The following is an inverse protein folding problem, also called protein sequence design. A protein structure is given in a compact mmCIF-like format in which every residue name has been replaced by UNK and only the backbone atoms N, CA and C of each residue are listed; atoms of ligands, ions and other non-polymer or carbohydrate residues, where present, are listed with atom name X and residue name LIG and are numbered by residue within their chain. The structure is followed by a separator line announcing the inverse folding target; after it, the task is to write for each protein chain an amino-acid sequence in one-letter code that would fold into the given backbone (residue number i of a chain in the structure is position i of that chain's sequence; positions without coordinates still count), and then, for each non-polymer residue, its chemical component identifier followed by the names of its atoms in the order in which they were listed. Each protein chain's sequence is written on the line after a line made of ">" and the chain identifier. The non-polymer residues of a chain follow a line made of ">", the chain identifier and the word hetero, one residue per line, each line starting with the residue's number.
data_IF_485659172359
#
_entry.id   IF_485659172359
#
_cell.length_a   1.000
_cell.length_b   1.000
_cell.length_c   1.000
_cell.angle_alpha   90.00
_cell.angle_beta   90.00
_cell.angle_gamma   90.00
#
_symmetry.space_group_name_H-M   'P 1'
#
loop_
_entity.id
_entity.type
_entity.pdbx_description
1 polymer ?
#
# COMPACT_ATOMS: atom_id res chain seq x y z
N UNK A 1 14.63 15.36 -14.56
CA UNK A 1 13.92 15.06 -13.09
C UNK A 1 12.17 15.24 -13.37
N UNK A 2 12.35 14.79 -12.61
CA UNK A 2 10.33 14.29 -13.05
C UNK A 2 10.10 16.00 -12.28
N UNK A 3 8.70 16.79 -12.53
CA UNK A 3 8.75 17.47 -12.20
C UNK A 3 7.34 17.11 -10.66
N UNK A 4 7.83 17.29 -10.11
CA UNK A 4 6.56 16.69 -8.15
C UNK A 4 5.24 17.58 -8.62
N UNK A 5 4.12 16.88 -9.11
CA UNK A 5 3.21 17.39 -9.08
C UNK A 5 2.49 17.56 -8.22
N UNK A 6 2.35 18.66 -8.28
CA UNK A 6 1.70 19.17 -6.63
C UNK A 6 -0.22 18.85 -6.65
N UNK A 7 -0.83 18.06 -5.99
CA UNK A 7 -2.22 17.66 -5.94
C UNK A 7 -2.87 18.36 -4.83
N UNK A 8 -3.65 19.12 -4.62
CA UNK A 8 -4.68 19.59 -3.84
C UNK A 8 -4.08 20.25 -3.04
N UNK A 9 -2.69 20.92 -3.13
CA UNK A 9 -1.90 22.52 -2.96
C UNK A 9 -0.80 21.14 -2.11
N UNK A 10 -0.90 20.12 -2.31
CA UNK A 10 0.52 18.96 -1.43
C UNK A 10 1.47 18.52 -2.34
N UNK A 11 2.38 19.06 -1.87
CA UNK A 11 3.48 17.75 -2.56
C UNK A 11 3.41 16.69 -2.46
N UNK A 12 3.77 15.88 -3.60
CA UNK A 12 4.11 14.33 -3.21
C UNK A 12 5.33 14.36 -2.95
N UNK A 13 5.60 13.60 -2.04
CA UNK A 13 7.09 13.05 -1.56
C UNK A 13 7.74 12.41 -2.71
N UNK A 14 8.70 12.25 -2.48
CA UNK A 14 9.98 11.75 -3.67
C UNK A 14 9.73 10.42 -3.94
N UNK A 15 9.24 9.81 -4.82
CA UNK A 15 9.44 8.12 -5.60
C UNK A 15 10.47 8.40 -6.52
N UNK A 16 11.06 6.98 -6.19
CA UNK A 16 12.25 6.84 -7.20
C UNK A 16 11.66 5.80 -8.24
N UNK A 17 11.05 6.87 -9.28
CA UNK A 17 10.92 6.56 -10.59
C UNK A 17 11.94 5.67 -11.70
N UNK A 18 11.13 4.82 -11.59
CA UNK A 18 12.02 3.91 -13.04
C UNK A 18 11.56 4.23 -14.81
N UNK A 19 12.63 4.94 -15.15
CA UNK A 19 12.17 4.86 -16.22
C UNK A 19 11.88 4.07 -17.48
N UNK A 20 11.08 4.44 -18.52
CA UNK A 20 10.52 3.66 -19.36
C UNK A 20 11.54 3.19 -20.10
N UNK A 21 11.67 1.75 -20.04
CA UNK A 21 12.89 0.53 -20.57
C UNK A 21 12.77 0.87 -22.34
N UNK A 22 13.99 0.37 -22.56
CA UNK A 22 14.21 1.12 -24.25
C UNK A 22 13.58 0.07 -24.66
N UNK A 23 13.60 -1.22 -24.37
CA UNK A 23 13.32 -2.60 -24.95
C UNK A 23 11.71 -2.62 -24.92
N UNK A 24 11.19 -1.53 -24.44
CA UNK A 24 9.19 -2.02 -24.49
C UNK A 24 9.23 -1.92 -25.65
N UNK A 25 7.49 -2.58 -25.80
CA UNK A 25 7.17 -2.92 -27.02
C UNK A 25 6.71 -1.29 -27.80
N UNK A 26 6.91 -1.21 -28.87
CA UNK A 26 6.01 -0.70 -29.44
C UNK A 26 4.45 -0.18 -29.03
N UNK A 27 4.52 1.14 -28.52
CA UNK A 27 2.63 1.32 -28.36
C UNK A 27 2.48 0.58 -26.78
N UNK A 28 3.24 0.53 -26.39
CA UNK A 28 2.99 -0.08 -24.60
C UNK A 28 3.09 1.09 -23.36
N UNK A 29 2.52 1.49 -22.96
CA UNK A 29 1.66 2.70 -22.40
C UNK A 29 1.60 2.18 -21.05
N UNK A 30 2.13 1.21 -20.49
CA UNK A 30 2.59 0.85 -18.62
C UNK A 30 3.77 -0.16 -19.38
N UNK A 31 4.88 0.30 -17.93
CA UNK A 31 5.80 -0.64 -17.50
C UNK A 31 5.59 -1.18 -16.08
N UNK A 32 6.31 -1.88 -15.74
CA UNK A 32 6.34 -2.67 -14.06
C UNK A 32 7.50 -2.31 -13.22
N UNK A 33 7.87 -1.24 -12.62
CA UNK A 33 8.88 -1.37 -11.95
C UNK A 33 9.66 -2.78 -11.98
N UNK A 34 10.94 -3.16 -11.61
CA UNK A 34 12.00 -4.21 -11.85
C UNK A 34 11.91 -4.91 -10.80
N UNK A 35 12.26 -4.29 -9.39
CA UNK A 35 12.09 -5.06 -8.40
C UNK A 35 10.91 -5.61 -7.66
N UNK A 36 9.93 -5.07 -8.82
CA UNK A 36 8.36 -5.79 -7.95
C UNK A 36 8.38 -7.22 -7.85
N UNK A 37 7.45 -7.86 -6.77
CA UNK A 37 6.49 -6.74 -5.82
C UNK A 37 7.10 -6.19 -4.79
N UNK A 38 6.73 -4.72 -4.81
CA UNK A 38 7.31 -4.11 -3.23
C UNK A 38 7.21 -4.09 -2.11
N UNK A 39 5.86 -5.04 -2.26
CA UNK A 39 4.94 -5.93 -0.72
C UNK A 39 5.19 -7.19 -1.35
N UNK A 40 5.90 -8.16 -0.91
CA UNK A 40 6.07 -9.73 -0.73
C UNK A 40 4.22 -10.49 -0.46
N UNK A 41 4.31 -11.68 -0.40
CA UNK A 41 3.59 -12.36 0.51
C UNK A 41 4.04 -12.28 2.36
N UNK A 42 3.60 -12.59 3.07
CA UNK A 42 3.85 -12.43 4.56
C UNK A 42 5.04 -11.49 5.21
N UNK A 43 4.17 -10.06 4.64
CA UNK A 43 4.81 -8.74 5.26
C UNK A 43 4.88 -9.25 6.54
N UNK A 44 4.21 -9.51 7.18
CA UNK A 44 4.27 -9.97 8.71
C UNK A 44 3.73 -11.37 8.97
N UNK A 45 3.89 -12.08 10.11
CA UNK A 45 4.37 -13.32 10.34
C UNK A 45 2.44 -13.55 10.32
N UNK A 46 1.61 -13.00 10.48
CA UNK A 46 0.12 -12.70 10.25
C UNK A 46 -0.55 -12.98 9.52
N UNK A 47 0.52 -12.36 8.41
CA UNK A 47 -0.68 -11.85 6.98
C UNK A 47 0.44 -12.83 5.74
N UNK A 48 -0.95 -14.23 5.34
CA UNK A 48 -0.10 -14.75 4.26
C UNK A 48 -0.51 -14.05 3.11
N UNK A 49 -1.34 -12.92 2.89
CA UNK A 49 -1.48 -12.45 1.19
C UNK A 49 -2.04 -10.98 1.20
N UNK A 50 -1.79 -10.10 1.01
CA UNK A 50 -1.96 -8.71 0.32
C UNK A 50 -2.80 -9.04 -0.97
N UNK A 51 -4.08 -8.33 -0.75
CA UNK A 51 -4.65 -7.35 -2.02
C UNK A 51 -4.91 -6.40 -2.04
N UNK A 52 -5.98 -5.96 -2.18
CA UNK A 52 -6.16 -4.36 -2.92
C UNK A 52 -6.28 -3.53 -1.26
N UNK A 53 -5.01 -2.35 -1.80
CA UNK A 53 -4.81 -1.19 -0.89
C UNK A 53 -5.56 -0.12 -1.63
N UNK A 54 -4.69 1.15 -0.64
CA UNK A 54 -5.53 2.38 -0.72
C UNK A 54 -4.02 2.99 0.05
N UNK A 55 -3.50 3.92 -1.04
CA UNK A 55 -2.39 4.07 -0.83
C UNK A 55 -2.20 5.69 -0.71
N UNK A 56 -2.29 6.87 0.52
CA UNK A 56 -1.91 8.02 0.01
C UNK A 56 -0.95 8.80 0.91
N UNK A 57 -0.38 10.12 0.32
CA UNK A 57 1.14 10.81 1.03
C UNK A 57 0.32 11.05 2.32
N UNK A 58 1.56 11.14 3.31
CA UNK A 58 0.81 11.19 4.61
C UNK A 58 2.14 11.72 5.21
N UNK A 59 2.45 13.05 6.33
CA UNK A 59 3.95 13.45 6.57
C UNK A 59 4.71 13.61 5.83
N UNK A 60 5.58 13.28 5.64
CA UNK A 60 7.01 12.57 4.90
C UNK A 60 6.98 11.89 3.64
N UNK A 61 6.32 10.99 3.85
CA UNK A 61 6.17 9.83 2.98
C UNK A 61 4.56 9.17 2.49
N UNK A 62 4.56 8.18 2.58
CA UNK A 62 3.32 7.57 2.58
C UNK A 62 2.28 6.69 3.93
N UNK A 63 1.47 6.61 3.81
CA UNK A 63 0.40 5.59 4.46
C UNK A 63 -0.48 4.81 3.77
N UNK A 64 -0.18 3.49 4.08
CA UNK A 64 -1.14 2.38 3.05
C UNK A 64 -2.26 1.73 4.15
N UNK A 65 -3.55 1.81 3.55
CA UNK A 65 -4.49 0.71 4.06
C UNK A 65 -4.49 -0.51 3.45
N UNK A 66 -4.33 -1.89 3.83
CA UNK A 66 -3.84 -2.62 2.98
C UNK A 66 -4.95 -3.75 3.41
N UNK A 67 -5.71 -4.54 2.90
CA UNK A 67 -6.04 -5.71 2.89
C UNK A 67 -5.71 -7.20 3.24
N UNK A 68 -5.16 -7.34 4.33
CA UNK A 68 -4.38 -8.80 3.99
C UNK A 68 -5.05 -9.86 4.67
N UNK A 69 -5.11 -10.79 3.94
CA UNK A 69 -5.54 -12.05 4.41
C UNK A 69 -4.80 -12.83 5.25
N UNK A 70 -5.17 -13.41 6.27
CA UNK A 70 -4.55 -14.35 6.74
C UNK A 70 -4.47 -15.29 6.69
N UNK A 71 -3.74 -16.30 7.04
CA UNK A 71 -3.36 -17.80 7.08
C UNK A 71 -4.43 -18.79 6.95
N UNK A 72 -5.52 -18.07 7.95
CA UNK A 72 -7.01 -18.82 7.82
C UNK A 72 -7.54 -18.80 7.05
N UNK A 73 -7.17 -17.47 5.50
CA UNK A 73 -8.09 -17.01 4.87
C UNK A 73 -9.07 -15.69 4.94
N UNK A 74 -9.00 -15.01 6.59
CA UNK A 74 -9.78 -14.34 7.36
C UNK A 74 -9.04 -13.00 7.00
N UNK A 75 -10.03 -11.98 5.70
CA UNK A 75 -9.30 -10.90 5.26
C UNK A 75 -9.75 -9.69 6.76
N UNK A 76 -9.02 -9.03 7.01
CA UNK A 76 -8.55 -7.92 7.38
C UNK A 76 -7.53 -6.61 7.06
N UNK A 77 -7.81 -5.80 7.70
CA UNK A 77 -6.98 -4.52 6.97
C UNK A 77 -6.15 -4.02 8.44
N UNK A 78 -4.75 -3.88 7.89
CA UNK A 78 -3.56 -3.37 8.12
C UNK A 78 -3.28 -1.91 7.80
N UNK A 79 -2.32 -1.85 8.40
CA UNK A 79 -1.87 -0.19 7.95
C UNK A 79 -0.13 -0.53 7.54
N UNK A 80 0.04 0.03 6.72
CA UNK A 80 1.38 0.09 6.03
C UNK A 80 1.95 1.54 6.21
N UNK A 81 3.29 1.77 6.20
CA UNK A 81 4.06 3.28 6.29
C UNK A 81 5.21 2.86 4.99
N UNK A 82 5.39 3.93 4.40
CA UNK A 82 6.92 4.27 3.63
C UNK A 82 7.12 5.78 3.71
N UNK A 83 8.30 5.69 3.15
CA UNK A 83 9.00 7.13 3.01
C UNK A 83 9.16 7.58 1.70
N UNK A 84 9.06 6.76 0.56
CA UNK A 84 9.56 6.26 -0.72
C UNK A 84 8.84 5.58 -1.79
N UNK A 85 7.49 4.60 -1.42
CA UNK A 85 6.84 4.43 -1.89
C UNK A 85 7.12 2.58 -1.94
N UNK A 86 8.43 2.34 -2.26
CA UNK A 86 8.82 0.99 -2.19
C UNK A 86 9.24 0.34 -1.40
N UNK A 87 9.79 0.73 -0.17
CA UNK A 87 9.98 0.19 1.37
C UNK A 87 8.98 0.64 1.98
N UNK A 88 8.41 -0.78 2.65
CA UNK A 88 7.37 -0.27 3.07
C UNK A 88 7.22 -1.37 4.46
N UNK A 89 6.80 -1.16 5.48
CA UNK A 89 6.38 -0.93 7.10
C UNK A 89 5.58 -1.17 7.47
N UNK A 90 4.79 -2.90 7.40
CA UNK A 90 3.77 -3.38 7.63
C UNK A 90 3.53 -3.20 9.09
N UNK A 91 2.45 -2.79 9.88
CA UNK A 91 2.37 -2.99 11.12
C UNK A 91 1.69 -4.34 11.36
N UNK A 92 2.00 -5.40 12.38
CA UNK A 92 2.22 -6.45 12.76
C UNK A 92 0.33 -6.55 13.41
N UNK A 93 -0.11 -5.98 14.31
CA UNK A 93 -1.89 -5.99 14.56
C UNK A 93 -2.38 -5.02 13.25
N UNK A 94 -3.60 -5.78 13.27
CA UNK A 94 -4.47 -5.27 12.22
C UNK A 94 -5.25 -3.83 12.69
N UNK A 95 -5.56 -3.04 11.78
CA UNK A 95 -6.84 -2.01 12.34
C UNK A 95 -7.81 -2.49 13.20
N UNK A 96 -7.96 -1.88 14.20
CA UNK A 96 -8.88 -2.17 15.50
C UNK A 96 -10.12 -1.60 14.88
N UNK A 97 -11.16 -1.80 14.52
CA UNK A 97 -12.53 -1.14 14.53
C UNK A 97 -12.72 -1.02 15.79
N UNK A 98 -13.86 0.20 16.23
CA UNK A 98 -14.82 0.19 16.98
C UNK A 98 -16.09 0.74 16.75
N UNK A 99 -17.09 0.88 17.30
CA UNK A 99 -18.23 0.67 17.03
C UNK A 99 -18.39 2.44 17.37
N UNK A 100 -20.33 2.78 17.52
CA UNK A 100 -20.24 4.11 17.49
C UNK A 100 -19.82 4.82 19.13
N UNK A 101 -20.11 3.97 19.86
CA UNK A 101 -19.90 3.90 21.44
C UNK A 101 -18.92 3.87 21.83
N UNK A 102 -17.45 3.56 20.97
CA UNK A 102 -15.97 3.11 21.10
C UNK A 102 -16.00 2.05 21.38
N UNK A 103 -16.92 0.89 21.21
CA UNK A 103 -16.38 -0.59 21.85
C UNK A 103 -16.29 -1.06 20.80
N UNK A 104 -15.19 -2.23 20.76
CA UNK A 104 -14.58 -2.84 19.58
C UNK A 104 -15.62 -3.56 18.76
N UNK A 105 -15.29 -3.54 17.79
CA UNK A 105 -16.36 -3.95 16.20
C UNK A 105 -15.59 -4.55 15.15
N UNK A 106 -16.02 -5.79 14.70
CA UNK A 106 -15.35 -6.68 13.64
C UNK A 106 -16.27 -6.63 12.52
N UNK A 107 -16.20 -5.88 11.35
CA UNK A 107 -16.49 -6.23 10.34
C UNK A 107 -16.30 -7.52 9.44
N UNK A 108 -17.98 -7.90 9.20
CA UNK A 108 -17.69 -9.23 8.96
C UNK A 108 -16.75 -9.54 7.65
N UNK A 109 -16.46 -9.13 6.83
CA UNK A 109 -15.39 -8.62 5.76
C UNK A 109 -14.54 -7.15 5.13
N UNK A 110 -13.22 -7.40 4.88
CA UNK A 110 -12.66 -6.48 4.27
C UNK A 110 -12.53 -6.22 3.04
N UNK A 111 -12.67 -5.54 2.08
CA UNK A 111 -12.51 -5.93 0.88
C UNK A 111 -11.47 -4.49 0.46
N UNK A 112 -12.49 -3.82 -0.50
CA UNK A 112 -11.39 -2.42 -0.75
C UNK A 112 -11.60 -1.23 0.36
N UNK A 113 -10.20 -1.48 0.97
CA UNK A 113 -10.48 -0.22 2.20
C UNK A 113 -9.83 0.90 1.97
#
# INVERSE_FOLDING_TARGET
>A
MSEIKIINGQSLPNIPWQERPADLEEGAVLWRYTENPVMGRNPTPKIGRIFNSAVVPWQDGYIAVLRGEQVNGVPHVYLGRSKDGIHWNVDRERVQFVDENGEPWMPNYAYDP
#
